data_IF_177514194874
#
_entry.id   IF_177514194874
#
_cell.length_a   1.000
_cell.length_b   1.000
_cell.length_c   1.000
_cell.angle_alpha   90.00
_cell.angle_beta   90.00
_cell.angle_gamma   90.00
#
_symmetry.space_group_name_H-M   'P 1'
#
loop_
_entity.id
_entity.type
_entity.pdbx_description
1 polymer ?
#
# COMPACT_ATOMS: atom_id res chain seq x y z
N UNK A 1 5.01 13.00 -1.93
CA UNK A 1 5.89 12.58 -3.30
C UNK A 1 5.74 11.10 -3.62
N UNK A 2 5.97 10.08 -2.38
CA UNK A 2 5.99 8.28 -3.13
C UNK A 2 4.34 8.54 -2.71
N UNK A 3 4.03 8.40 -1.41
CA UNK A 3 2.55 8.28 -0.76
C UNK A 3 1.36 8.57 -2.30
N UNK A 4 1.23 10.18 -2.58
CA UNK A 4 0.58 10.29 -3.99
C UNK A 4 0.78 9.04 -4.76
N UNK A 5 1.94 9.01 -5.25
CA UNK A 5 2.40 8.47 -6.62
C UNK A 5 1.43 6.84 -6.54
N UNK A 6 1.77 6.14 -5.11
CA UNK A 6 0.93 4.97 -4.93
C UNK A 6 -0.54 5.30 -4.75
N UNK A 7 -1.42 5.90 -4.60
CA UNK A 7 -2.69 6.92 -4.35
C UNK A 7 -3.32 6.80 -5.61
N UNK A 8 -2.83 7.43 -6.83
CA UNK A 8 -2.44 7.58 -7.98
C UNK A 8 -2.43 6.21 -8.89
N UNK A 9 -1.69 5.76 -8.94
CA UNK A 9 -1.69 3.82 -9.40
C UNK A 9 -2.75 3.01 -8.97
N UNK A 10 -3.65 4.01 -7.54
CA UNK A 10 -4.52 2.96 -7.20
C UNK A 10 -6.37 3.66 -7.72
N UNK A 11 -6.23 4.68 -8.52
CA UNK A 11 -7.04 5.35 -9.01
C UNK A 11 -7.54 5.05 -10.27
N UNK A 12 -6.05 4.00 -10.76
CA UNK A 12 -6.77 3.11 -12.44
C UNK A 12 -6.25 1.62 -12.25
N UNK A 13 -5.72 1.35 -10.94
CA UNK A 13 -5.71 -0.36 -10.78
C UNK A 13 -6.03 -0.28 -9.31
N UNK A 14 -6.72 -1.44 -9.28
CA UNK A 14 -7.42 -2.28 -8.05
C UNK A 14 -6.71 -2.39 -6.94
N UNK A 15 -4.94 -3.21 -7.33
CA UNK A 15 -4.40 -3.86 -6.82
C UNK A 15 -2.80 -3.99 -7.02
N UNK A 16 -1.93 -3.80 -5.87
CA UNK A 16 -0.58 -3.54 -6.21
C UNK A 16 -0.02 -5.00 -5.25
N UNK A 17 1.34 -4.90 -6.13
CA UNK A 17 2.35 -5.88 -5.87
C UNK A 17 3.46 -5.43 -5.13
N UNK A 18 4.54 -5.86 -4.64
CA UNK A 18 5.38 -5.40 -4.00
C UNK A 18 6.78 -5.05 -5.46
N UNK A 19 6.73 -5.49 -6.34
CA UNK A 19 7.31 -5.61 -7.55
C UNK A 19 6.53 -4.37 -8.70
N UNK A 20 5.59 -4.19 -8.65
CA UNK A 20 4.80 -3.12 -8.98
C UNK A 20 5.28 -1.64 -8.23
N UNK A 21 5.53 -2.05 -7.05
CA UNK A 21 5.53 -0.94 -6.11
C UNK A 21 7.14 -0.73 -6.30
N UNK A 22 8.01 -1.34 -6.43
CA UNK A 22 9.51 -1.29 -6.97
C UNK A 22 10.02 -0.60 -8.11
N UNK A 23 8.89 -0.85 -8.79
CA UNK A 23 9.03 -0.40 -10.53
C UNK A 23 8.25 0.96 -10.52
N UNK A 24 6.91 1.32 -9.36
CA UNK A 24 6.70 2.86 -9.51
C UNK A 24 7.54 4.05 -9.23
N UNK A 25 7.78 3.66 -7.86
CA UNK A 25 9.02 4.09 -6.93
C UNK A 25 10.36 4.05 -7.46
N UNK A 26 10.82 3.19 -8.35
CA UNK A 26 12.13 3.01 -8.61
C UNK A 26 12.77 2.99 -7.49
N UNK A 27 12.65 1.90 -6.87
CA UNK A 27 13.43 1.54 -5.05
C UNK A 27 13.86 0.28 -4.99
N UNK A 28 14.56 -0.03 -4.16
CA UNK A 28 14.87 -1.30 -3.74
C UNK A 28 14.29 -2.06 -3.45
N UNK A 29 14.02 -3.68 -2.61
CA UNK A 29 12.95 -4.20 -2.27
C UNK A 29 12.97 -3.79 -0.35
N UNK A 30 14.02 -3.57 -0.17
CA UNK A 30 13.91 -3.11 1.38
C UNK A 30 13.28 -1.96 1.52
N UNK A 31 13.25 -0.25 0.82
CA UNK A 31 12.74 0.11 0.89
C UNK A 31 10.99 0.26 0.75
N UNK A 32 10.93 -0.45 -0.86
CA UNK A 32 9.74 -0.79 -0.82
C UNK A 32 8.83 -1.77 0.26
N UNK A 33 9.35 -2.73 0.74
CA UNK A 33 8.88 -3.82 1.83
C UNK A 33 8.23 -2.54 3.07
N UNK A 34 9.59 -2.08 3.71
CA UNK A 34 8.85 -1.18 4.87
C UNK A 34 7.79 0.00 4.20
N UNK A 35 7.49 0.27 3.62
CA UNK A 35 6.45 1.43 2.81
C UNK A 35 5.61 0.86 2.76
N UNK A 36 5.75 -0.39 2.45
CA UNK A 36 4.03 -1.38 2.40
C UNK A 36 3.97 -1.59 3.95
N UNK A 37 4.52 -2.03 4.61
CA UNK A 37 4.07 -2.48 6.22
C UNK A 37 3.67 -0.69 6.39
N UNK A 38 4.49 0.31 6.26
CA UNK A 38 3.92 1.48 6.95
C UNK A 38 2.57 1.80 6.16
N UNK A 39 2.45 1.67 5.48
CA UNK A 39 1.03 1.53 5.30
C UNK A 39 -0.24 1.00 5.32
N UNK A 40 0.28 0.03 5.65
CA UNK A 40 -0.40 -1.22 6.15
C UNK A 40 -1.01 -1.06 7.50
N UNK A 41 -0.26 -0.63 8.51
CA UNK A 41 0.27 0.24 9.91
C UNK A 41 -1.12 0.89 10.04
N UNK A 42 -0.65 2.09 9.25
CA UNK A 42 -1.59 3.55 8.73
C UNK A 42 -2.95 3.07 8.18
N UNK A 43 -3.45 1.69 7.90
CA UNK A 43 -4.99 1.11 7.42
C UNK A 43 -4.80 2.05 6.12
N UNK A 44 -4.36 2.08 5.57
CA UNK A 44 -3.71 3.22 3.80
C UNK A 44 -4.16 1.84 2.71
N UNK A 45 -3.43 0.98 3.55
CA UNK A 45 -3.48 -0.35 2.42
C UNK A 45 -4.27 -1.77 3.66
N UNK A 46 -4.81 -2.49 2.55
CA UNK A 46 -4.80 -3.77 3.43
C UNK A 46 -4.33 -4.64 2.70
N UNK A 47 -3.52 -5.53 3.30
CA UNK A 47 -2.59 -6.86 2.70
C UNK A 47 -3.59 -7.85 2.36
N UNK A 48 -3.46 -8.57 1.42
CA UNK A 48 -4.71 -9.71 0.84
C UNK A 48 -3.71 -10.49 0.32
N UNK A 49 -4.38 -12.41 -0.13
CA UNK A 49 -3.64 -13.25 -0.91
C UNK A 49 -2.08 -14.29 0.85
N UNK A 50 -1.94 -15.19 0.29
CA UNK A 50 -0.84 -16.05 0.92
C UNK A 50 0.42 -15.84 0.24
N UNK A 51 1.62 -15.93 0.64
CA UNK A 51 2.88 -16.47 0.19
C UNK A 51 3.32 -15.58 -0.82
N UNK A 52 3.40 -16.43 -2.08
CA UNK A 52 3.82 -15.71 -3.24
C UNK A 52 2.95 -15.14 -4.03
N UNK A 53 1.93 -14.69 -3.71
CA UNK A 53 0.41 -14.10 -4.30
C UNK A 53 -0.28 -12.82 -3.09
N UNK A 54 1.23 -12.43 -2.69
CA UNK A 54 0.65 -11.12 -1.42
C UNK A 54 0.50 -9.70 -2.69
N UNK A 55 -0.60 -9.09 -2.61
CA UNK A 55 -1.11 -8.14 -3.38
C UNK A 55 -1.51 -7.64 -2.17
N UNK A 56 -1.97 -5.88 -2.28
CA UNK A 56 -2.28 -4.94 -1.50
C UNK A 56 -3.44 -3.84 -2.15
N UNK A 57 -4.00 -3.52 -1.51
CA UNK A 57 -5.63 -3.06 -2.33
C UNK A 57 -5.36 -1.94 -1.19
N UNK A 58 -5.96 -0.85 -1.93
CA UNK A 58 -6.43 0.69 -1.01
C UNK A 58 -7.67 0.40 -0.02
N UNK A 59 -7.59 0.31 1.08
CA UNK A 59 -8.79 0.62 1.86
C UNK A 59 -9.32 1.68 1.99
N UNK A 60 -10.74 1.89 1.12
CA UNK A 60 -11.85 2.09 1.24
C UNK A 60 -12.73 2.38 2.25
N UNK A 61 -13.17 3.58 3.09
CA UNK A 61 -13.90 3.46 3.93
C UNK A 61 -13.55 3.20 5.57
N UNK A 62 -12.17 2.84 6.15
CA UNK A 62 -12.76 3.19 7.15
C UNK A 62 -12.34 4.70 7.77
N UNK A 63 -12.93 5.51 8.32
CA UNK A 63 -12.68 6.35 8.82
C UNK A 63 -11.69 6.46 9.83
N UNK A 64 -10.61 7.42 9.92
CA UNK A 64 -9.98 7.36 10.57
C UNK A 64 -10.90 8.02 12.13
N UNK A 65 -11.46 7.01 13.06
CA UNK A 65 -12.67 7.44 13.79
C UNK A 65 -11.00 7.57 15.11
N UNK A 66 -10.41 8.44 14.88
CA UNK A 66 -9.31 8.50 16.04
C UNK A 66 -10.41 9.70 17.33
N UNK A 67 -11.55 8.65 17.65
CA UNK A 67 -12.42 9.39 18.52
C UNK A 67 -11.66 8.11 20.07
N UNK A 68 -10.52 8.63 20.57
CA UNK A 68 -10.04 7.93 21.70
C UNK A 68 -9.70 9.05 22.80
N UNK A 69 -10.76 9.40 23.78
CA UNK A 69 -10.86 9.78 25.17
C UNK A 69 -9.53 10.41 25.32
#
# INVERSE_FOLDING_TARGET
MQIQKIMEFFETNDELTRSELEKLLNVKESPARDLLRYLVKNNMLQKIGATRNIRYIKTVGKKLSNENH
#
